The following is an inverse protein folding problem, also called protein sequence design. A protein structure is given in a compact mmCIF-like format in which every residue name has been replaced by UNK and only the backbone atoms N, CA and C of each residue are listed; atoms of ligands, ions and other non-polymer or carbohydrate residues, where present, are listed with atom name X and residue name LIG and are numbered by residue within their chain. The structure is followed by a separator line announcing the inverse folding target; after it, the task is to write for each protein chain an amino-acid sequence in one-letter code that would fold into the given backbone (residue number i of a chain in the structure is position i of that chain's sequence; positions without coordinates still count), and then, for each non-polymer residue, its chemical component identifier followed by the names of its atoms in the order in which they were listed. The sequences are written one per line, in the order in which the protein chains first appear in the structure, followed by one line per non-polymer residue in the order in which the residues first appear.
data_IF_627066442586
#
_entry.id   IF_627066442586
#
_cell.length_a   1.000
_cell.length_b   1.000
_cell.length_c   1.000
_cell.angle_alpha   90.00
_cell.angle_beta   90.00
_cell.angle_gamma   90.00
#
_symmetry.space_group_name_H-M   'P 1'
#
loop_
_entity.id
_entity.type
_entity.pdbx_description
1 polymer ?
2 non-polymer ?
3 water ?
#
# COMPACT_ATOMS: atom_id res chain seq x y z
N UNK A 251 2.03 -18.66 14.22
CA UNK A 251 1.12 -19.28 13.26
C UNK A 251 1.47 -18.91 11.82
N UNK A 252 2.08 -19.87 11.13
CA UNK A 252 2.57 -19.68 9.76
C UNK A 252 1.47 -19.22 8.79
N UNK A 253 0.38 -20.00 8.74
CA UNK A 253 -0.76 -19.74 7.87
C UNK A 253 -1.35 -18.32 7.97
N UNK A 254 -1.53 -17.81 9.19
CA UNK A 254 -2.05 -16.46 9.39
C UNK A 254 -1.20 -15.38 8.71
N UNK A 255 0.12 -15.54 8.75
CA UNK A 255 1.05 -14.65 8.05
C UNK A 255 0.74 -14.52 6.55
N UNK A 256 0.61 -15.67 5.88
CA UNK A 256 0.21 -15.73 4.47
C UNK A 256 -1.15 -15.05 4.22
N UNK A 257 -2.12 -15.34 5.07
CA UNK A 257 -3.44 -14.69 5.02
C UNK A 257 -3.33 -13.15 5.07
N UNK A 258 -2.31 -12.64 5.74
CA UNK A 258 -2.06 -11.19 5.82
C UNK A 258 -1.47 -10.60 4.52
N UNK A 259 -0.51 -11.31 3.93
CA UNK A 259 0.05 -10.89 2.64
C UNK A 259 -1.01 -11.01 1.56
N UNK A 260 -1.84 -12.05 1.66
CA UNK A 260 -2.97 -12.25 0.75
C UNK A 260 -3.86 -11.01 0.76
N UNK A 261 -3.70 -10.21 1.81
CA UNK A 261 -4.26 -8.86 1.92
C UNK A 261 -5.69 -8.84 2.46
N UNK A 300 -9.01 -28.95 16.29
CA UNK A 300 -7.75 -28.66 15.59
C UNK A 300 -6.99 -29.95 15.26
N UNK A 301 -6.72 -30.15 13.96
CA UNK A 301 -6.04 -31.37 13.52
C UNK A 301 -4.63 -31.50 14.11
N UNK A 302 -4.37 -32.66 14.73
CA UNK A 302 -3.05 -32.96 15.28
C UNK A 302 -2.27 -33.85 14.34
N UNK A 303 -2.90 -34.30 13.26
CA UNK A 303 -2.34 -35.40 12.48
C UNK A 303 -2.67 -35.39 11.01
N UNK A 304 -1.91 -36.17 10.24
CA UNK A 304 -2.21 -36.42 8.84
C UNK A 304 -3.66 -36.88 8.62
N UNK A 305 -4.12 -37.84 9.43
CA UNK A 305 -5.48 -38.36 9.28
C UNK A 305 -6.53 -37.27 9.53
N UNK A 306 -6.33 -36.49 10.59
CA UNK A 306 -7.21 -35.35 10.87
C UNK A 306 -7.27 -34.42 9.66
N UNK A 307 -6.11 -34.04 9.15
CA UNK A 307 -6.03 -33.14 8.00
C UNK A 307 -6.69 -33.72 6.75
N UNK A 308 -6.31 -34.95 6.40
CA UNK A 308 -6.90 -35.59 5.25
C UNK A 308 -8.43 -35.72 5.41
N UNK A 309 -8.87 -35.87 6.64
CA UNK A 309 -10.30 -35.92 6.94
C UNK A 309 -11.01 -34.59 6.60
N UNK A 310 -10.41 -33.47 7.00
CA UNK A 310 -10.99 -32.18 6.65
C UNK A 310 -11.05 -31.99 5.16
N UNK A 311 -9.93 -32.28 4.49
CA UNK A 311 -9.80 -32.04 3.07
C UNK A 311 -10.87 -32.76 2.23
N UNK A 312 -11.43 -33.85 2.76
CA UNK A 312 -12.50 -34.54 2.06
C UNK A 312 -13.73 -33.64 1.95
N UNK A 313 -14.12 -33.04 3.07
CA UNK A 313 -15.25 -32.14 3.08
C UNK A 313 -14.93 -30.73 2.63
N UNK A 314 -13.66 -30.32 2.73
CA UNK A 314 -13.25 -28.95 2.44
C UNK A 314 -12.10 -28.83 1.44
N UNK A 315 -12.26 -29.40 0.25
CA UNK A 315 -11.10 -29.43 -0.67
C UNK A 315 -10.66 -28.03 -1.13
N UNK A 316 -11.54 -27.04 -1.04
CA UNK A 316 -11.24 -25.72 -1.59
C UNK A 316 -10.67 -24.73 -0.57
N UNK A 317 -10.42 -25.21 0.64
CA UNK A 317 -9.99 -24.31 1.70
C UNK A 317 -8.46 -24.24 1.76
N UNK A 318 -7.89 -23.12 1.30
CA UNK A 318 -6.43 -22.97 1.33
C UNK A 318 -5.96 -22.98 2.77
N UNK A 319 -6.81 -22.48 3.67
CA UNK A 319 -6.47 -22.46 5.08
C UNK A 319 -6.14 -23.86 5.59
N UNK A 320 -7.00 -24.82 5.24
CA UNK A 320 -6.74 -26.19 5.65
C UNK A 320 -5.45 -26.71 5.07
N UNK A 321 -5.25 -26.49 3.78
CA UNK A 321 -4.04 -26.94 3.10
C UNK A 321 -2.78 -26.34 3.73
N UNK A 322 -2.85 -25.09 4.16
CA UNK A 322 -1.70 -24.35 4.70
C UNK A 322 -1.35 -24.76 6.14
N UNK A 323 -2.37 -24.86 7.00
CA UNK A 323 -2.21 -25.48 8.30
C UNK A 323 -1.58 -26.86 8.13
N UNK A 324 -2.10 -27.62 7.17
CA UNK A 324 -1.58 -28.96 6.88
C UNK A 324 -0.09 -28.90 6.52
N UNK A 325 0.31 -28.01 5.60
CA UNK A 325 1.74 -27.90 5.29
C UNK A 325 2.55 -27.29 6.45
N UNK A 326 1.96 -26.31 7.13
CA UNK A 326 2.60 -25.77 8.34
C UNK A 326 2.85 -26.87 9.38
N UNK A 327 1.87 -27.75 9.53
CA UNK A 327 1.99 -28.87 10.46
C UNK A 327 3.23 -29.70 10.15
N UNK A 328 3.43 -30.01 8.87
CA UNK A 328 4.60 -30.73 8.41
C UNK A 328 5.87 -29.90 8.59
N UNK A 329 5.83 -28.64 8.17
CA UNK A 329 6.99 -27.77 8.29
C UNK A 329 7.59 -27.83 9.69
N UNK A 330 6.73 -27.77 10.70
CA UNK A 330 7.19 -27.78 12.09
C UNK A 330 7.89 -29.08 12.46
N UNK A 331 7.62 -30.14 11.71
CA UNK A 331 8.29 -31.43 11.88
C UNK A 331 9.47 -31.56 10.93
N UNK A 332 9.72 -30.50 10.17
CA UNK A 332 10.88 -30.43 9.28
C UNK A 332 10.92 -31.39 8.10
N UNK A 333 9.79 -31.87 7.58
CA UNK A 333 9.84 -32.40 6.22
C UNK A 333 9.26 -31.34 5.31
N UNK A 334 10.13 -30.65 4.59
CA UNK A 334 9.63 -29.57 3.78
C UNK A 334 9.30 -30.14 2.42
N UNK A 335 9.76 -31.37 2.18
CA UNK A 335 9.41 -32.04 0.94
C UNK A 335 7.97 -32.54 1.02
N UNK A 336 7.57 -32.93 2.22
CA UNK A 336 6.18 -33.32 2.42
C UNK A 336 5.27 -32.13 2.24
N UNK A 337 5.69 -31.00 2.83
CA UNK A 337 4.95 -29.76 2.71
C UNK A 337 4.96 -29.24 1.26
N UNK A 338 6.06 -29.48 0.55
CA UNK A 338 6.12 -29.16 -0.88
C UNK A 338 5.10 -29.98 -1.65
N UNK A 339 4.95 -31.25 -1.31
CA UNK A 339 3.97 -32.13 -1.95
C UNK A 339 2.55 -31.62 -1.75
N UNK A 340 2.23 -31.28 -0.50
CA UNK A 340 0.89 -30.81 -0.19
C UNK A 340 0.52 -29.63 -1.06
N UNK A 341 1.47 -28.70 -1.22
CA UNK A 341 1.27 -27.49 -2.01
C UNK A 341 0.80 -27.85 -3.42
N UNK A 342 1.56 -28.75 -4.07
CA UNK A 342 1.24 -29.22 -5.40
C UNK A 342 -0.11 -29.92 -5.42
N UNK A 343 -0.43 -30.64 -4.36
CA UNK A 343 -1.71 -31.34 -4.26
C UNK A 343 -2.83 -30.32 -4.18
N UNK A 344 -2.60 -29.27 -3.39
CA UNK A 344 -3.58 -28.21 -3.23
C UNK A 344 -3.84 -27.48 -4.55
N UNK A 345 -2.76 -27.16 -5.26
CA UNK A 345 -2.89 -26.47 -6.53
C UNK A 345 -3.74 -27.29 -7.50
N UNK A 346 -3.63 -28.61 -7.39
CA UNK A 346 -4.38 -29.50 -8.25
C UNK A 346 -5.80 -29.77 -7.80
N UNK A 347 -6.03 -29.87 -6.48
CA UNK A 347 -7.36 -30.19 -5.99
C UNK A 347 -8.31 -29.00 -5.84
N UNK A 348 -7.83 -27.89 -5.28
CA UNK A 348 -8.68 -26.71 -5.13
C UNK A 348 -9.29 -26.33 -6.48
N UNK A 349 -10.59 -26.10 -6.49
CA UNK A 349 -11.29 -25.79 -7.73
C UNK A 349 -10.76 -24.57 -8.45
N UNK A 350 -10.52 -24.69 -9.76
CA UNK A 350 -9.85 -23.62 -10.50
C UNK A 350 -10.59 -22.28 -10.42
N UNK A 351 -11.88 -22.31 -10.11
CA UNK A 351 -12.65 -21.07 -10.05
C UNK A 351 -12.31 -20.24 -8.81
N UNK A 352 -11.65 -20.85 -7.83
CA UNK A 352 -11.44 -20.13 -6.57
C UNK A 352 -10.05 -19.53 -6.59
N UNK A 353 -9.99 -18.26 -6.99
CA UNK A 353 -8.72 -17.65 -7.31
C UNK A 353 -7.95 -17.31 -6.05
N UNK A 354 -8.65 -16.69 -5.10
CA UNK A 354 -8.05 -16.25 -3.86
C UNK A 354 -7.50 -17.42 -3.06
N UNK A 355 -8.21 -18.56 -3.13
CA UNK A 355 -7.76 -19.74 -2.41
C UNK A 355 -6.42 -20.19 -2.99
N UNK A 356 -6.36 -20.30 -4.32
CA UNK A 356 -5.13 -20.72 -4.99
C UNK A 356 -4.00 -19.68 -4.84
N UNK A 357 -4.35 -18.41 -4.86
CA UNK A 357 -3.35 -17.38 -4.61
C UNK A 357 -2.66 -17.67 -3.27
N UNK A 358 -3.46 -17.93 -2.24
CA UNK A 358 -2.93 -18.30 -0.94
C UNK A 358 -1.91 -19.44 -0.99
N UNK A 359 -2.21 -20.49 -1.75
CA UNK A 359 -1.27 -21.60 -1.88
C UNK A 359 0.05 -21.13 -2.46
N UNK A 360 -0.01 -20.39 -3.56
CA UNK A 360 1.20 -19.89 -4.22
C UNK A 360 2.04 -19.02 -3.26
N UNK A 361 1.35 -18.19 -2.49
CA UNK A 361 2.03 -17.33 -1.53
C UNK A 361 2.67 -18.17 -0.43
N UNK A 362 2.00 -19.24 -0.02
CA UNK A 362 2.53 -20.12 1.00
C UNK A 362 3.80 -20.81 0.49
N UNK A 363 3.80 -21.15 -0.79
CA UNK A 363 4.98 -21.73 -1.43
C UNK A 363 6.13 -20.73 -1.53
N UNK A 364 5.83 -19.53 -2.00
CA UNK A 364 6.85 -18.48 -2.04
C UNK A 364 7.53 -18.36 -0.66
N UNK A 365 6.73 -18.29 0.40
CA UNK A 365 7.29 -18.32 1.74
C UNK A 365 8.12 -19.57 2.02
N UNK A 366 7.57 -20.74 1.73
CA UNK A 366 8.32 -22.00 1.81
C UNK A 366 9.70 -21.82 1.17
N UNK A 367 9.72 -21.58 -0.14
CA UNK A 367 10.99 -21.53 -0.83
C UNK A 367 11.89 -20.43 -0.26
N UNK A 368 11.34 -19.26 0.02
CA UNK A 368 12.17 -18.16 0.55
C UNK A 368 12.82 -18.49 1.90
N UNK A 369 12.12 -19.23 2.75
CA UNK A 369 12.61 -19.60 4.07
C UNK A 369 13.46 -20.86 4.05
N UNK A 370 12.84 -22.00 3.74
CA UNK A 370 13.52 -23.28 3.85
C UNK A 370 14.11 -23.78 2.55
N UNK A 371 13.93 -23.04 1.47
CA UNK A 371 14.38 -23.47 0.16
C UNK A 371 15.69 -22.84 -0.28
N UNK A 372 15.86 -22.69 -1.60
CA UNK A 372 17.06 -22.08 -2.18
C UNK A 372 16.69 -21.08 -3.30
N UNK A 373 17.62 -20.29 -3.80
CA UNK A 373 17.17 -19.29 -4.73
C UNK A 373 16.71 -19.81 -6.02
N UNK A 374 16.84 -21.10 -6.16
CA UNK A 374 16.51 -21.71 -7.41
C UNK A 374 15.14 -22.34 -7.29
N UNK A 375 14.83 -22.79 -6.11
CA UNK A 375 13.52 -23.26 -5.84
C UNK A 375 12.56 -22.13 -5.82
N UNK A 376 12.98 -21.04 -5.28
CA UNK A 376 12.11 -19.92 -5.21
C UNK A 376 11.87 -19.34 -6.54
N UNK A 377 12.88 -19.35 -7.37
CA UNK A 377 12.74 -18.77 -8.68
C UNK A 377 11.89 -19.60 -9.53
N UNK A 378 11.72 -20.85 -9.14
CA UNK A 378 10.91 -21.81 -9.81
C UNK A 378 9.48 -21.59 -9.48
N UNK A 379 9.17 -21.57 -8.21
CA UNK A 379 7.86 -21.25 -7.78
C UNK A 379 7.45 -19.90 -8.27
N UNK A 380 8.30 -18.91 -8.13
CA UNK A 380 8.04 -17.58 -8.60
C UNK A 380 7.55 -17.57 -9.97
N UNK A 381 8.33 -18.14 -10.80
CA UNK A 381 8.09 -18.28 -12.21
C UNK A 381 6.82 -19.00 -12.62
N UNK A 382 6.56 -20.18 -12.09
CA UNK A 382 5.35 -20.91 -12.37
C UNK A 382 4.22 -20.08 -12.01
N UNK A 383 4.26 -19.58 -10.79
CA UNK A 383 3.27 -18.64 -10.24
C UNK A 383 2.80 -17.50 -11.08
N UNK A 384 3.69 -16.75 -11.67
CA UNK A 384 3.34 -15.67 -12.56
C UNK A 384 2.85 -16.25 -13.85
N UNK A 385 3.33 -17.43 -14.21
CA UNK A 385 2.67 -18.12 -15.30
C UNK A 385 1.22 -18.51 -14.99
N UNK A 386 0.97 -19.06 -13.81
CA UNK A 386 -0.39 -19.49 -13.46
C UNK A 386 -1.35 -18.43 -12.87
N UNK A 387 -0.78 -17.43 -12.19
CA UNK A 387 -1.56 -16.34 -11.61
C UNK A 387 -1.17 -15.01 -12.25
N UNK A 388 -1.78 -13.92 -11.78
CA UNK A 388 -1.46 -12.58 -12.28
C UNK A 388 -0.04 -12.20 -11.87
N UNK A 389 0.80 -11.94 -12.87
CA UNK A 389 2.22 -11.71 -12.64
C UNK A 389 2.47 -10.53 -11.69
N UNK A 390 1.84 -9.40 -11.96
CA UNK A 390 2.07 -8.24 -11.13
C UNK A 390 1.74 -8.56 -9.66
N UNK A 391 0.55 -9.13 -9.43
CA UNK A 391 0.20 -9.59 -8.07
C UNK A 391 1.31 -10.42 -7.43
N UNK A 392 1.80 -11.42 -8.15
CA UNK A 392 2.82 -12.31 -7.64
C UNK A 392 4.10 -11.52 -7.30
N UNK A 393 4.48 -10.60 -8.18
CA UNK A 393 5.58 -9.68 -7.93
C UNK A 393 5.43 -8.89 -6.63
N UNK A 394 4.28 -8.23 -6.47
CA UNK A 394 4.08 -7.45 -5.25
C UNK A 394 4.22 -8.36 -4.02
N UNK A 395 3.71 -9.58 -4.12
CA UNK A 395 3.78 -10.52 -3.00
C UNK A 395 5.21 -10.94 -2.66
N UNK A 396 6.02 -11.22 -3.66
CA UNK A 396 7.38 -11.62 -3.38
C UNK A 396 8.15 -10.44 -2.80
N UNK A 397 7.86 -9.24 -3.28
CA UNK A 397 8.44 -8.04 -2.68
C UNK A 397 8.13 -8.03 -1.18
N UNK A 398 6.85 -8.09 -0.84
CA UNK A 398 6.43 -8.16 0.55
C UNK A 398 7.19 -9.21 1.33
N UNK A 399 7.38 -10.36 0.71
CA UNK A 399 8.10 -11.43 1.37
C UNK A 399 9.55 -11.03 1.68
N UNK A 400 10.27 -10.55 0.66
CA UNK A 400 11.65 -10.10 0.86
C UNK A 400 11.78 -9.09 2.00
N UNK A 401 10.80 -8.19 2.09
CA UNK A 401 10.80 -7.16 3.12
C UNK A 401 10.74 -7.74 4.52
N UNK A 402 9.85 -8.70 4.69
CA UNK A 402 9.66 -9.37 5.96
C UNK A 402 10.84 -10.26 6.33
N UNK A 403 11.40 -10.94 5.34
CA UNK A 403 12.58 -11.77 5.57
C UNK A 403 13.83 -10.89 5.72
N UNK A 404 13.68 -9.59 5.47
CA UNK A 404 14.78 -8.63 5.53
C UNK A 404 15.92 -8.94 4.57
N UNK A 405 15.60 -9.40 3.36
CA UNK A 405 16.61 -9.31 2.32
C UNK A 405 16.25 -8.10 1.46
N UNK A 406 16.90 -7.00 1.79
CA UNK A 406 16.56 -5.71 1.25
C UNK A 406 17.21 -5.51 -0.12
N UNK A 407 18.36 -6.10 -0.29
CA UNK A 407 19.04 -6.12 -1.56
C UNK A 407 18.24 -6.80 -2.61
N UNK A 408 17.71 -7.94 -2.28
CA UNK A 408 16.78 -8.67 -3.08
C UNK A 408 15.50 -7.94 -3.35
N UNK A 409 14.93 -7.24 -2.40
CA UNK A 409 13.74 -6.41 -2.61
C UNK A 409 13.92 -5.23 -3.48
N UNK A 410 14.98 -4.50 -3.27
CA UNK A 410 15.33 -3.42 -4.12
C UNK A 410 15.44 -3.79 -5.55
N UNK A 411 16.11 -4.88 -5.83
CA UNK A 411 16.34 -5.28 -7.16
C UNK A 411 15.12 -5.66 -7.88
N UNK A 412 14.18 -6.25 -7.18
CA UNK A 412 12.90 -6.62 -7.72
C UNK A 412 11.98 -5.48 -7.89
N UNK A 413 12.13 -4.49 -7.05
CA UNK A 413 11.40 -3.27 -7.18
C UNK A 413 11.68 -2.60 -8.47
N UNK A 414 12.88 -2.74 -8.97
CA UNK A 414 13.37 -2.12 -10.17
C UNK A 414 13.03 -2.92 -11.35
N UNK A 415 13.03 -4.19 -11.13
CA UNK A 415 12.60 -5.11 -12.11
C UNK A 415 11.15 -5.04 -12.32
N UNK A 416 10.36 -4.87 -11.29
CA UNK A 416 8.93 -4.78 -11.43
C UNK A 416 8.41 -3.50 -11.95
N UNK A 417 9.18 -2.45 -11.82
CA UNK A 417 8.80 -1.17 -12.31
C UNK A 417 9.20 -1.02 -13.74
N UNK A 418 10.24 -1.70 -14.15
CA UNK A 418 10.55 -1.92 -15.53
C UNK A 418 9.43 -2.54 -16.26
N UNK A 419 8.91 -3.57 -15.69
CA UNK A 419 7.88 -4.36 -16.37
C UNK A 419 6.51 -3.70 -16.36
N UNK A 420 6.05 -3.37 -15.16
CA UNK A 420 4.67 -2.91 -14.94
C UNK A 420 4.51 -1.41 -14.73
N UNK A 421 5.58 -0.69 -14.74
CA UNK A 421 5.50 0.66 -14.35
C UNK A 421 4.89 1.55 -15.36
N UNK A 422 4.83 1.12 -16.57
CA UNK A 422 4.19 1.88 -17.59
C UNK A 422 2.74 2.03 -17.30
N UNK A 423 2.24 1.19 -16.44
CA UNK A 423 0.82 1.07 -16.26
C UNK A 423 0.32 0.98 -14.85
N UNK A 424 1.00 0.33 -13.93
CA UNK A 424 0.62 0.36 -12.52
C UNK A 424 1.26 1.46 -11.69
N UNK A 425 0.47 2.29 -11.01
CA UNK A 425 0.99 3.33 -10.18
C UNK A 425 1.56 2.82 -8.90
N UNK A 426 1.06 1.75 -8.39
CA UNK A 426 1.32 1.32 -7.06
C UNK A 426 2.67 0.80 -6.83
N UNK A 427 3.39 0.58 -7.89
CA UNK A 427 4.70 0.05 -7.82
C UNK A 427 5.62 1.12 -7.52
N UNK A 428 5.39 2.24 -8.12
CA UNK A 428 6.09 3.43 -7.89
C UNK A 428 5.90 3.93 -6.48
N UNK A 429 4.70 3.88 -5.97
CA UNK A 429 4.44 4.23 -4.59
C UNK A 429 5.07 3.29 -3.61
N UNK A 430 4.96 2.03 -3.84
CA UNK A 430 5.53 1.02 -3.02
C UNK A 430 7.03 1.02 -2.91
N UNK A 431 7.71 1.40 -3.97
CA UNK A 431 9.14 1.64 -4.04
C UNK A 431 9.61 2.87 -3.28
N UNK A 432 8.95 3.99 -3.46
CA UNK A 432 9.22 5.17 -2.65
C UNK A 432 8.97 5.00 -1.19
N UNK A 433 7.97 4.25 -0.82
CA UNK A 433 7.78 3.82 0.52
C UNK A 433 8.96 3.08 1.01
N UNK A 434 9.41 2.06 0.31
CA UNK A 434 10.59 1.29 0.63
C UNK A 434 11.75 2.17 0.91
N UNK A 435 12.04 3.03 -0.05
CA UNK A 435 13.16 3.96 -0.05
C UNK A 435 13.15 4.98 1.00
N UNK A 436 12.01 5.53 1.30
CA UNK A 436 11.85 6.36 2.45
C UNK A 436 12.08 5.58 3.74
N UNK A 437 11.54 4.37 3.84
CA UNK A 437 11.63 3.53 5.02
C UNK A 437 13.06 3.16 5.35
N UNK A 438 13.87 3.03 4.30
CA UNK A 438 15.28 2.70 4.38
C UNK A 438 16.17 3.95 4.35
N UNK A 439 15.56 5.11 4.51
CA UNK A 439 16.30 6.34 4.67
C UNK A 439 17.10 6.72 3.43
N UNK A 440 16.61 6.39 2.24
CA UNK A 440 17.07 7.14 1.08
C UNK A 440 15.89 7.88 0.45
N UNK A 441 15.71 9.11 0.91
CA UNK A 441 14.56 9.91 0.59
C UNK A 441 14.78 10.57 -0.78
N UNK A 442 16.03 10.86 -1.10
CA UNK A 442 16.33 11.42 -2.40
C UNK A 442 16.07 10.37 -3.48
N UNK A 443 16.57 9.15 -3.27
CA UNK A 443 16.25 8.05 -4.17
C UNK A 443 14.74 7.92 -4.42
N UNK A 444 13.94 8.09 -3.37
CA UNK A 444 12.50 8.12 -3.53
C UNK A 444 12.11 9.16 -4.57
N UNK A 445 12.62 10.38 -4.42
CA UNK A 445 12.27 11.45 -5.36
C UNK A 445 12.82 11.21 -6.78
N UNK A 446 14.01 10.60 -6.89
CA UNK A 446 14.52 10.14 -8.17
C UNK A 446 13.58 9.16 -8.86
N UNK A 447 13.09 8.16 -8.14
CA UNK A 447 12.21 7.19 -8.76
C UNK A 447 10.83 7.78 -9.02
N UNK A 448 10.46 8.80 -8.24
CA UNK A 448 9.22 9.55 -8.54
C UNK A 448 9.32 10.28 -9.87
N UNK A 449 10.51 10.82 -10.16
CA UNK A 449 10.77 11.39 -11.47
C UNK A 449 10.66 10.32 -12.54
N UNK A 450 11.18 9.15 -12.22
CA UNK A 450 11.08 8.00 -13.12
C UNK A 450 9.63 7.61 -13.41
N UNK A 451 8.79 7.64 -12.38
CA UNK A 451 7.40 7.22 -12.51
C UNK A 451 6.61 8.16 -13.43
N UNK A 452 6.96 9.44 -13.40
CA UNK A 452 6.31 10.44 -14.22
C UNK A 452 6.67 10.32 -15.70
N UNK A 453 7.86 9.78 -15.98
CA UNK A 453 8.27 9.50 -17.35
C UNK A 453 7.57 8.24 -17.88
N UNK A 454 7.24 7.35 -16.98
CA UNK A 454 6.78 6.02 -17.31
C UNK A 454 5.35 5.95 -17.48
N UNK A 455 4.71 6.81 -16.76
CA UNK A 455 3.32 6.68 -16.52
C UNK A 455 2.62 7.63 -17.42
N UNK A 456 1.35 7.24 -17.84
CA UNK A 456 0.62 8.26 -18.62
C UNK A 456 0.39 9.59 -17.87
N UNK A 457 -0.12 10.66 -18.48
CA UNK A 457 -0.32 11.92 -17.75
C UNK A 457 -1.48 11.87 -16.75
N UNK A 458 -2.52 11.09 -17.05
CA UNK A 458 -3.70 11.03 -16.17
C UNK A 458 -3.36 10.41 -14.82
N UNK A 459 -2.21 9.74 -14.76
CA UNK A 459 -1.72 9.14 -13.53
C UNK A 459 -0.74 10.03 -12.77
N UNK A 460 -0.38 11.18 -13.34
CA UNK A 460 0.67 12.03 -12.77
C UNK A 460 0.26 12.69 -11.44
N UNK A 461 -0.82 13.41 -11.42
CA UNK A 461 -1.30 14.01 -10.22
C UNK A 461 -1.41 13.00 -9.11
N UNK A 462 -1.98 11.88 -9.41
CA UNK A 462 -2.22 10.86 -8.45
C UNK A 462 -1.00 10.42 -7.74
N UNK A 463 -0.01 10.03 -8.47
CA UNK A 463 1.16 9.43 -7.91
C UNK A 463 2.02 10.39 -7.15
N UNK A 464 1.91 11.65 -7.47
CA UNK A 464 2.56 12.66 -6.76
C UNK A 464 1.85 12.89 -5.49
N UNK A 465 0.55 12.98 -5.53
CA UNK A 465 -0.24 13.05 -4.36
C UNK A 465 0.12 12.05 -3.37
N UNK A 466 0.21 10.84 -3.80
CA UNK A 466 0.47 9.67 -3.00
C UNK A 466 1.85 9.62 -2.48
N UNK A 467 2.78 10.13 -3.23
CA UNK A 467 4.11 10.41 -2.69
C UNK A 467 4.10 11.49 -1.60
N UNK A 468 3.33 12.55 -1.81
CA UNK A 468 3.23 13.60 -0.80
C UNK A 468 2.76 12.99 0.52
N UNK A 469 1.71 12.17 0.43
CA UNK A 469 1.12 11.54 1.62
C UNK A 469 2.17 10.66 2.31
N UNK A 470 2.96 9.97 1.48
CA UNK A 470 4.11 9.21 1.96
C UNK A 470 5.08 10.04 2.78
N UNK A 471 5.53 11.14 2.19
CA UNK A 471 6.47 12.05 2.85
C UNK A 471 5.93 12.49 4.20
N UNK A 472 4.64 12.83 4.26
CA UNK A 472 4.05 13.28 5.53
C UNK A 472 4.11 12.20 6.60
N UNK A 473 3.75 10.98 6.20
CA UNK A 473 3.69 9.83 7.08
C UNK A 473 5.07 9.29 7.48
N UNK A 474 5.82 8.72 6.54
CA UNK A 474 7.17 8.20 6.87
C UNK A 474 8.36 9.08 6.48
N UNK A 475 8.10 10.15 5.73
CA UNK A 475 9.18 10.92 5.11
C UNK A 475 9.43 12.28 5.75
N UNK A 476 9.92 13.22 4.94
CA UNK A 476 10.02 14.64 5.30
C UNK A 476 8.78 15.40 4.79
N UNK A 477 7.94 15.89 5.73
CA UNK A 477 6.68 16.59 5.42
C UNK A 477 6.94 17.84 4.59
N UNK A 478 8.07 18.48 4.81
CA UNK A 478 8.45 19.59 3.95
C UNK A 478 8.42 19.16 2.48
N UNK A 479 9.04 18.01 2.19
CA UNK A 479 9.05 17.50 0.84
C UNK A 479 7.64 17.26 0.30
N UNK A 480 6.76 16.74 1.15
CA UNK A 480 5.36 16.58 0.79
C UNK A 480 4.67 17.91 0.51
N UNK A 481 4.84 18.88 1.40
CA UNK A 481 4.31 20.22 1.15
C UNK A 481 4.75 20.70 -0.22
N UNK A 482 6.06 20.58 -0.52
CA UNK A 482 6.53 21.02 -1.82
C UNK A 482 5.75 20.38 -2.96
N UNK A 483 5.64 19.04 -2.92
CA UNK A 483 4.89 18.27 -3.91
C UNK A 483 3.44 18.76 -4.08
N UNK A 484 2.73 18.89 -2.97
CA UNK A 484 1.41 19.49 -2.99
C UNK A 484 1.40 20.88 -3.65
N UNK A 485 2.31 21.74 -3.22
CA UNK A 485 2.44 23.08 -3.80
C UNK A 485 2.54 23.03 -5.31
N UNK A 486 3.20 21.99 -5.81
CA UNK A 486 3.34 21.82 -7.25
C UNK A 486 2.00 21.50 -7.88
N UNK A 487 1.31 20.53 -7.27
CA UNK A 487 0.05 19.99 -7.81
C UNK A 487 -0.97 21.11 -7.95
N UNK A 488 -0.95 21.98 -6.95
CA UNK A 488 -1.95 23.01 -6.83
C UNK A 488 -1.51 24.26 -7.60
N UNK A 489 -0.24 24.33 -7.97
CA UNK A 489 0.23 25.40 -8.85
C UNK A 489 -0.25 25.15 -10.26
N UNK A 490 -0.23 23.87 -10.67
CA UNK A 490 -0.67 23.47 -12.00
C UNK A 490 -2.18 23.43 -12.13
N UNK A 491 -2.85 23.02 -11.06
CA UNK A 491 -4.30 22.83 -11.08
C UNK A 491 -4.98 23.60 -9.97
N UNK A 492 -4.95 24.91 -9.99
CA UNK A 492 -5.50 25.67 -8.88
C UNK A 492 -6.91 25.38 -8.50
N UNK A 493 -7.55 24.48 -9.23
CA UNK A 493 -8.98 24.40 -9.37
C UNK A 493 -9.54 23.07 -8.97
N UNK A 494 -8.65 22.14 -8.73
CA UNK A 494 -9.04 20.84 -8.34
C UNK A 494 -9.08 21.03 -6.89
N UNK A 495 -10.26 21.16 -6.34
CA UNK A 495 -10.37 21.52 -4.95
C UNK A 495 -10.27 20.34 -4.10
N UNK A 496 -10.31 19.18 -4.67
CA UNK A 496 -10.15 17.96 -3.91
C UNK A 496 -8.75 17.84 -3.42
N UNK A 497 -7.86 18.56 -4.05
CA UNK A 497 -6.47 18.45 -3.77
C UNK A 497 -6.01 19.37 -2.71
N UNK A 498 -6.54 20.57 -2.68
CA UNK A 498 -6.39 21.48 -1.56
C UNK A 498 -6.87 20.80 -0.31
N UNK A 499 -7.86 19.96 -0.46
CA UNK A 499 -8.44 19.27 0.66
C UNK A 499 -7.50 18.25 1.17
N UNK A 500 -7.01 17.42 0.30
CA UNK A 500 -6.04 16.43 0.61
C UNK A 500 -4.85 17.07 1.27
N UNK A 501 -4.35 18.14 0.71
CA UNK A 501 -3.28 18.92 1.31
C UNK A 501 -3.57 19.33 2.72
N UNK A 502 -4.65 20.04 3.01
CA UNK A 502 -4.90 20.53 4.35
C UNK A 502 -5.12 19.44 5.34
N UNK A 503 -5.65 18.33 4.91
CA UNK A 503 -5.87 17.19 5.74
C UNK A 503 -4.60 16.64 6.27
N UNK A 504 -3.57 16.73 5.48
CA UNK A 504 -2.29 16.19 5.83
C UNK A 504 -1.67 17.04 6.84
N UNK A 505 -1.89 18.32 6.66
CA UNK A 505 -1.46 19.31 7.59
C UNK A 505 -2.31 19.32 8.83
N UNK A 506 -3.61 19.16 8.70
CA UNK A 506 -4.45 19.07 9.87
C UNK A 506 -4.18 17.81 10.58
N UNK A 507 -3.11 17.13 10.26
CA UNK A 507 -2.91 15.82 10.76
C UNK A 507 -1.51 15.70 11.18
N UNK A 508 -0.71 16.51 10.59
CA UNK A 508 0.59 16.86 11.16
C UNK A 508 0.41 17.80 12.35
N UNK A 509 -0.73 18.46 12.39
CA UNK A 509 -1.09 19.43 13.44
C UNK A 509 -0.02 20.49 13.78
N UNK A 510 0.53 21.12 12.75
CA UNK A 510 1.29 22.35 12.91
C UNK A 510 0.27 23.46 12.72
N UNK A 511 -0.06 24.15 13.82
CA UNK A 511 -1.20 25.06 13.83
C UNK A 511 -1.09 26.08 12.71
N UNK A 512 0.07 26.72 12.64
CA UNK A 512 0.31 27.77 11.67
C UNK A 512 0.03 27.26 10.26
N UNK A 513 0.84 26.30 9.83
CA UNK A 513 0.82 25.77 8.47
C UNK A 513 -0.61 25.47 8.01
N UNK A 514 -1.41 24.90 8.91
CA UNK A 514 -2.83 24.63 8.67
C UNK A 514 -3.65 25.89 8.42
N UNK A 515 -3.48 26.87 9.31
CA UNK A 515 -4.23 28.11 9.25
C UNK A 515 -3.88 28.95 8.02
N UNK A 516 -2.59 29.05 7.70
CA UNK A 516 -2.17 29.82 6.52
C UNK A 516 -2.75 29.20 5.26
N UNK A 517 -2.97 27.89 5.33
CA UNK A 517 -3.50 27.12 4.22
C UNK A 517 -4.98 27.39 4.07
N UNK A 518 -5.69 27.34 5.19
CA UNK A 518 -7.10 27.73 5.20
C UNK A 518 -7.26 29.16 4.69
N UNK A 519 -6.38 30.05 5.14
CA UNK A 519 -6.32 31.43 4.66
C UNK A 519 -6.31 31.48 3.14
N UNK A 520 -5.40 30.72 2.54
CA UNK A 520 -5.26 30.71 1.10
C UNK A 520 -6.48 30.11 0.39
N UNK A 521 -7.01 29.02 0.94
CA UNK A 521 -8.11 28.31 0.28
C UNK A 521 -9.30 29.20 0.00
N UNK A 522 -9.78 29.87 1.04
CA UNK A 522 -11.00 30.66 0.94
C UNK A 522 -10.90 31.71 -0.19
N UNK A 523 -9.67 32.09 -0.53
CA UNK A 523 -9.44 33.06 -1.58
C UNK A 523 -9.45 32.40 -2.96
N UNK A 524 -9.69 31.08 -2.98
CA UNK A 524 -9.73 30.34 -4.24
C UNK A 524 -11.14 30.33 -4.83
N UNK A 525 -11.29 29.71 -6.00
CA UNK A 525 -12.55 29.79 -6.72
C UNK A 525 -13.42 28.61 -6.29
N UNK A 526 -14.47 28.94 -5.53
CA UNK A 526 -15.12 27.99 -4.64
C UNK A 526 -16.63 28.03 -4.68
N UNK A 527 -17.24 26.86 -4.79
CA UNK A 527 -18.70 26.71 -4.68
C UNK A 527 -19.11 26.84 -3.21
N UNK A 528 -20.22 27.53 -2.96
CA UNK A 528 -20.65 27.83 -1.60
C UNK A 528 -20.66 26.59 -0.69
N UNK A 529 -21.06 25.45 -1.26
CA UNK A 529 -21.02 24.18 -0.52
C UNK A 529 -19.59 23.84 -0.11
N UNK A 530 -18.65 24.10 -1.03
CA UNK A 530 -17.22 23.93 -0.75
C UNK A 530 -16.80 24.88 0.35
N UNK A 531 -17.14 26.16 0.15
CA UNK A 531 -16.80 27.21 1.09
C UNK A 531 -17.28 26.86 2.51
N UNK A 532 -18.58 26.62 2.65
CA UNK A 532 -19.14 26.27 3.95
C UNK A 532 -18.38 25.07 4.52
N UNK A 533 -18.07 24.12 3.65
CA UNK A 533 -17.41 22.87 4.02
C UNK A 533 -16.04 23.05 4.70
N UNK A 534 -15.25 23.97 4.17
CA UNK A 534 -13.90 24.18 4.68
C UNK A 534 -13.91 24.81 6.07
N UNK A 535 -14.90 25.64 6.34
CA UNK A 535 -14.99 26.31 7.63
C UNK A 535 -15.26 25.35 8.77
N UNK A 536 -16.20 24.43 8.58
CA UNK A 536 -16.48 23.42 9.59
C UNK A 536 -15.21 22.66 9.93
N UNK A 537 -14.47 22.28 8.90
CA UNK A 537 -13.16 21.68 9.06
C UNK A 537 -12.27 22.59 9.93
N UNK A 538 -12.18 23.86 9.54
CA UNK A 538 -11.38 24.85 10.25
C UNK A 538 -11.81 24.95 11.71
N UNK A 539 -13.12 25.06 11.91
CA UNK A 539 -13.70 25.12 13.24
C UNK A 539 -13.37 23.84 14.02
N UNK A 540 -13.74 22.68 13.45
CA UNK A 540 -13.45 21.40 14.07
C UNK A 540 -11.99 21.32 14.51
N UNK A 541 -11.09 21.84 13.69
CA UNK A 541 -9.66 21.78 13.99
C UNK A 541 -9.32 22.60 15.22
N UNK A 542 -9.71 23.86 15.22
CA UNK A 542 -9.44 24.75 16.35
C UNK A 542 -10.10 24.23 17.63
N UNK A 543 -11.20 23.49 17.49
CA UNK A 543 -11.77 22.77 18.63
C UNK A 543 -10.75 21.80 19.22
N UNK A 544 -10.34 20.81 18.42
CA UNK A 544 -9.32 19.85 18.83
C UNK A 544 -8.07 20.57 19.36
N UNK A 545 -7.86 21.80 18.87
CA UNK A 545 -6.85 22.69 19.42
C UNK A 545 -7.30 23.28 20.75
N UNK A 546 -8.36 24.08 20.70
CA UNK A 546 -8.91 24.70 21.88
C UNK A 546 -8.56 26.17 22.06
N UNK A 547 -8.02 26.79 21.02
CA UNK A 547 -7.71 28.22 21.08
C UNK A 547 -8.96 28.95 20.59
N UNK A 548 -9.66 29.61 21.51
CA UNK A 548 -11.03 30.02 21.25
C UNK A 548 -11.15 31.39 20.62
N UNK A 549 -10.03 32.09 20.52
CA UNK A 549 -9.98 33.32 19.74
C UNK A 549 -10.20 32.95 18.29
N UNK A 550 -9.35 32.05 17.80
CA UNK A 550 -9.44 31.53 16.44
C UNK A 550 -10.77 30.79 16.24
N UNK A 551 -11.17 29.99 17.23
CA UNK A 551 -12.47 29.31 17.18
C UNK A 551 -13.60 30.29 16.86
N UNK A 552 -13.51 31.48 17.43
CA UNK A 552 -14.45 32.56 17.10
C UNK A 552 -14.11 33.14 15.74
N UNK A 553 -12.82 33.40 15.53
CA UNK A 553 -12.34 34.05 14.32
C UNK A 553 -12.87 33.39 13.05
N UNK A 554 -13.15 32.09 13.13
CA UNK A 554 -13.62 31.35 11.97
C UNK A 554 -15.09 31.64 11.69
N UNK A 555 -15.89 31.72 12.74
CA UNK A 555 -17.32 31.97 12.58
C UNK A 555 -17.56 33.35 11.97
N UNK A 556 -16.71 34.30 12.34
CA UNK A 556 -16.77 35.67 11.82
C UNK A 556 -16.45 35.69 10.33
N UNK A 557 -15.28 35.15 9.99
CA UNK A 557 -14.80 35.07 8.61
C UNK A 557 -15.83 34.39 7.69
N UNK A 558 -16.57 33.42 8.24
CA UNK A 558 -17.60 32.70 7.49
C UNK A 558 -18.68 33.65 7.00
N UNK A 559 -19.29 34.35 7.95
CA UNK A 559 -20.36 35.31 7.67
C UNK A 559 -19.93 36.41 6.69
N UNK A 560 -18.71 36.91 6.86
CA UNK A 560 -18.14 37.89 5.93
C UNK A 560 -18.14 37.34 4.50
N UNK A 561 -17.79 36.06 4.37
CA UNK A 561 -17.84 35.37 3.10
C UNK A 561 -19.26 35.29 2.57
N UNK A 562 -20.19 34.91 3.46
CA UNK A 562 -21.57 34.59 3.07
C UNK A 562 -22.23 35.80 2.38
N UNK A 563 -21.59 36.96 2.49
CA UNK A 563 -22.05 38.14 1.78
C UNK A 563 -21.51 38.21 0.35
N UNK A 564 -22.44 38.29 -0.61
CA UNK A 564 -22.13 38.57 -2.01
C UNK A 564 -23.43 38.74 -2.80
#
# INVERSE_FOLDING_TARGET
GPLGSAKTRSIKSHEDLKQGEIVDGIVKNVNDKGIFVYLSRKVEAFVPVSKLSDSYLKEWKKFYKPMQYVLGKVVTCDEDSRISLTLRESEINGDLKVLKTYSDIKAGDVFEGTIKSVTDFGVFVKLDNTVNVTGLAHITEIADKKPEDLSALFGVGDRVKAIVLKTNPEKKQISLSLKASHFSKEAELASTTTTTTTVDQLEKEDEDEVMADAGFNDSDSESDIGDQNTEVADRKPETSSDGLSLSAGFDWTASILDQAQEEEESDQDQEDFTENKKHKHKRRKENVVQDKTIDINTRAPESVADFERLLIGNPNSSVVWMNYMAFQLQLSEIEKARELAERALKTINFREEAEKLNIWIAMLNLENTFGTEETLEEVFSRACQYMDSYTIHTKLLGIYEISEKFDKAAELFKATAKKFGGEKVSIWVSWGDFLISHNEEQEARTILGNALKALPKRNHIEVVRKFAQLEFAKGDPERGRSLFEGLVADAPKRIDLWNVYVDQEVKAKDKKKVEDLFERIITKKITRKQAKFFFNKWLQFEESEGDEKTIEYVKAKATEYVASHESQKADE
#
